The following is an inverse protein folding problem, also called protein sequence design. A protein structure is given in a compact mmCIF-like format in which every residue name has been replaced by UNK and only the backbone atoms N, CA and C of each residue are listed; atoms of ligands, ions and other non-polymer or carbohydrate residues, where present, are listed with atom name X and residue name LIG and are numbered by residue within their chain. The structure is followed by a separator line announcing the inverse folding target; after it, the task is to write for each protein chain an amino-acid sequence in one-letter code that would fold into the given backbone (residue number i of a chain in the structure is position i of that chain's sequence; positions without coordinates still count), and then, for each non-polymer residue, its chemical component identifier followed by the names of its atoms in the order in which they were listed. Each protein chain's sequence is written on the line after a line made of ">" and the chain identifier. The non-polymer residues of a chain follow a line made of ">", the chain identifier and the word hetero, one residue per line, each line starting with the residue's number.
data_IF_220058602628
#
_entry.id   IF_220058602628
#
_cell.length_a   1.000
_cell.length_b   1.000
_cell.length_c   1.000
_cell.angle_alpha   90.00
_cell.angle_beta   90.00
_cell.angle_gamma   90.00
#
_symmetry.space_group_name_H-M   'P 1'
#
loop_
_entity.id
_entity.type
_entity.pdbx_description
1 polymer ?
#
# COMPACT_ATOMS: atom_id res chain seq x y z
N UNK A 1 22.95 11.47 -12.52
CA UNK A 1 22.51 10.86 -11.70
C UNK A 1 22.85 9.24 -11.36
N UNK A 2 23.61 9.01 -10.06
CA UNK A 2 24.00 7.46 -9.81
C UNK A 2 22.98 7.16 -9.80
N UNK A 3 23.65 5.59 -9.97
CA UNK A 3 22.99 4.09 -10.24
C UNK A 3 22.43 3.80 -8.94
N UNK A 4 20.97 3.92 -9.17
CA UNK A 4 20.68 3.29 -7.60
C UNK A 4 20.77 1.93 -7.50
N UNK A 5 21.51 1.08 -7.26
CA UNK A 5 22.03 -0.68 -7.13
C UNK A 5 20.66 -1.33 -6.38
N UNK A 6 19.73 -0.59 -5.68
CA UNK A 6 19.37 -1.23 -4.60
C UNK A 6 17.90 -1.31 -5.76
N UNK A 7 17.54 -0.53 -6.68
CA UNK A 7 16.30 -0.57 -7.69
C UNK A 7 16.17 -1.87 -8.34
N UNK A 8 17.72 -1.97 -8.93
CA UNK A 8 17.69 -2.64 -9.80
C UNK A 8 17.58 -4.21 -9.48
N UNK A 9 18.71 -3.95 -8.12
CA UNK A 9 17.94 -5.51 -6.98
C UNK A 9 17.02 -5.60 -6.56
N UNK A 10 16.08 -4.86 -6.46
CA UNK A 10 14.50 -5.22 -6.25
C UNK A 10 13.81 -5.78 -7.52
N UNK A 11 14.00 -5.19 -8.71
CA UNK A 11 13.20 -4.69 -9.85
C UNK A 11 13.38 -6.72 -10.61
N UNK A 12 14.88 -7.29 -10.12
CA UNK A 12 14.94 -8.91 -10.75
C UNK A 12 14.45 -9.62 -9.35
N UNK A 13 14.02 -11.03 -9.71
CA UNK A 13 14.09 -11.82 -9.13
C UNK A 13 15.18 -12.97 -8.78
N UNK A 14 15.95 -12.80 -7.99
CA UNK A 14 17.18 -13.30 -8.07
C UNK A 14 16.99 -15.07 -7.54
N UNK A 15 16.01 -14.74 -6.35
CA UNK A 15 15.11 -16.15 -6.24
C UNK A 15 15.84 -17.42 -7.13
N UNK A 16 15.45 -17.14 -8.12
CA UNK A 16 15.19 -18.10 -9.21
C UNK A 16 16.67 -18.31 -9.50
N UNK A 17 17.73 -17.79 -9.66
CA UNK A 17 19.04 -17.73 -10.29
C UNK A 17 19.91 -18.47 -9.92
N UNK A 18 19.97 -19.72 -10.02
CA UNK A 18 20.88 -20.64 -9.80
C UNK A 18 22.59 -20.30 -10.40
N UNK A 19 23.36 -19.61 -9.80
CA UNK A 19 25.06 -19.15 -9.74
C UNK A 19 25.83 -20.22 -9.22
N UNK A 20 27.08 -19.86 -9.61
CA UNK A 20 27.78 -20.86 -8.61
C UNK A 20 28.69 -19.76 -8.09
N UNK A 21 28.61 -18.29 -8.39
CA UNK A 21 28.75 -16.78 -7.67
C UNK A 21 28.37 -16.79 -6.21
N UNK A 22 29.62 -16.99 -5.25
CA UNK A 22 29.73 -16.58 -3.83
C UNK A 22 28.80 -15.08 -3.94
N UNK A 23 29.03 -13.97 -4.56
CA UNK A 23 28.53 -12.67 -4.54
C UNK A 23 27.31 -12.72 -4.45
N UNK A 24 26.55 -13.06 -5.67
CA UNK A 24 25.30 -13.60 -5.81
C UNK A 24 24.06 -14.13 -4.94
N UNK A 25 24.68 -15.03 -4.53
CA UNK A 25 24.16 -16.40 -3.12
C UNK A 25 24.38 -15.77 -2.49
N UNK A 26 25.37 -15.40 -1.44
CA UNK A 26 25.47 -15.03 -0.54
C UNK A 26 24.97 -13.57 0.38
N UNK A 27 24.96 -12.45 -1.03
CA UNK A 27 25.16 -11.21 -0.51
C UNK A 27 24.02 -10.36 -1.49
N UNK A 28 23.61 -11.07 -2.85
CA UNK A 28 22.76 -10.02 -3.70
C UNK A 28 21.33 -10.68 -3.36
N UNK A 29 21.56 -11.95 -3.15
CA UNK A 29 20.05 -12.72 -2.95
C UNK A 29 19.28 -12.34 -1.69
N UNK A 30 19.99 -12.41 -0.52
CA UNK A 30 19.27 -12.12 1.05
C UNK A 30 19.30 -10.47 0.87
N UNK A 31 19.94 -9.64 -0.15
CA UNK A 31 19.77 -8.41 -0.01
C UNK A 31 18.46 -8.30 -0.99
N UNK A 32 18.35 -8.83 -1.99
CA UNK A 32 16.79 -8.84 -2.63
C UNK A 32 15.74 -8.92 -2.14
N UNK A 33 16.01 -9.98 -1.21
CA UNK A 33 14.29 -10.53 -0.30
C UNK A 33 14.82 -9.60 0.79
N UNK A 34 15.45 -9.07 1.67
CA UNK A 34 15.42 -7.96 2.17
C UNK A 34 14.87 -6.84 1.96
N UNK A 35 14.62 -6.15 0.69
CA UNK A 35 14.79 -4.96 0.09
C UNK A 35 13.26 -5.24 -0.31
N UNK A 36 12.77 -5.95 -0.92
CA UNK A 36 11.52 -6.41 -1.03
C UNK A 36 10.58 -6.35 -0.10
N UNK A 37 11.22 -7.09 1.26
CA UNK A 37 10.49 -7.53 2.31
C UNK A 37 9.70 -5.65 2.79
N UNK A 38 11.07 -4.83 2.62
CA UNK A 38 10.87 -3.50 3.09
C UNK A 38 10.23 -2.79 2.59
N UNK A 39 10.27 -3.17 1.07
CA UNK A 39 9.09 -2.23 0.54
C UNK A 39 7.75 -2.46 0.24
N UNK A 40 7.34 -4.01 1.14
CA UNK A 40 6.28 -4.25 1.49
C UNK A 40 5.52 -3.75 2.21
N UNK A 41 6.79 -3.94 3.62
CA UNK A 41 5.96 -3.35 4.74
C UNK A 41 5.69 -1.89 4.89
N UNK A 42 6.53 -0.96 4.18
CA UNK A 42 6.67 0.41 4.02
C UNK A 42 5.04 0.51 2.64
N UNK A 43 4.66 -0.33 2.31
CA UNK A 43 3.26 0.13 1.60
C UNK A 43 1.97 -0.52 2.06
N UNK A 44 2.33 -1.56 3.26
CA UNK A 44 1.39 -1.70 4.34
C UNK A 44 1.36 -0.33 4.94
N UNK A 45 1.89 0.03 5.44
CA UNK A 45 2.32 1.32 6.36
C UNK A 45 1.41 2.62 6.15
N UNK A 46 1.59 2.29 4.81
CA UNK A 46 1.49 3.77 4.00
C UNK A 46 -0.27 3.69 3.76
N UNK A 47 -0.81 2.10 3.35
CA UNK A 47 -2.36 2.26 3.44
C UNK A 47 -3.21 2.42 4.71
N UNK A 48 -2.79 1.66 5.67
CA UNK A 48 -2.66 2.15 7.00
C UNK A 48 -3.19 3.31 7.44
N UNK A 49 -1.92 4.25 7.15
CA UNK A 49 -2.23 5.61 7.39
C UNK A 49 -3.26 6.29 6.57
N UNK A 50 -3.26 5.99 5.07
CA UNK A 50 -4.05 6.50 4.34
C UNK A 50 -5.62 5.98 5.10
N UNK A 51 -5.62 5.35 5.79
CA UNK A 51 -6.89 4.56 5.79
C UNK A 51 -7.55 5.49 7.04
N UNK A 52 -6.57 5.60 8.08
CA UNK A 52 -6.57 6.32 9.30
C UNK A 52 -6.86 7.97 9.20
N UNK A 53 -6.35 8.35 7.94
CA UNK A 53 -6.88 9.70 7.67
C UNK A 53 -7.63 10.00 6.81
N UNK A 54 -8.69 8.97 6.34
CA UNK A 54 -9.94 9.40 5.44
C UNK A 54 -10.95 8.70 6.83
N UNK A 55 -10.45 7.63 7.50
CA UNK A 55 -11.72 7.64 8.70
C UNK A 55 -11.43 8.98 9.56
N UNK A 56 -10.75 9.53 9.86
CA UNK A 56 -10.61 10.81 10.68
C UNK A 56 -11.08 12.14 10.32
N UNK A 57 -11.04 12.07 8.26
CA UNK A 57 -11.82 12.71 7.37
C UNK A 57 -13.60 12.70 7.43
N UNK A 58 -13.81 11.42 7.41
CA UNK A 58 -15.52 11.21 7.32
C UNK A 58 -15.80 11.66 8.76
N UNK A 59 -15.23 10.85 9.70
CA UNK A 59 -15.77 11.82 11.28
C UNK A 59 -15.99 13.18 11.10
N UNK A 60 -14.88 13.78 11.04
CA UNK A 60 -14.90 15.38 11.40
C UNK A 60 -15.76 15.78 9.78
N UNK A 61 -16.45 15.08 8.53
CA UNK A 61 -17.21 15.55 7.78
C UNK A 61 -18.86 15.31 8.26
N UNK A 62 -18.98 14.40 9.01
CA UNK A 62 -20.05 13.81 9.69
C UNK A 62 -20.25 14.70 11.01
N UNK A 63 -19.18 15.12 11.57
CA UNK A 63 -19.51 16.20 12.69
C UNK A 63 -20.41 17.63 12.23
N UNK A 64 -19.95 17.88 10.83
CA UNK A 64 -19.93 19.45 10.36
C UNK A 64 -21.16 18.77 9.79
N UNK A 65 -21.84 18.30 9.21
CA UNK A 65 -22.77 17.79 8.58
C UNK A 65 -23.61 17.03 9.72
N UNK A 66 -23.91 16.67 10.78
CA UNK A 66 -24.54 16.97 12.33
C UNK A 66 -24.60 18.70 12.37
N UNK A 67 -24.04 19.55 12.59
CA UNK A 67 -23.66 20.59 13.08
C UNK A 67 -24.56 21.58 12.09
N UNK A 68 -25.06 21.35 10.97
CA UNK A 68 -25.74 21.66 9.72
C UNK A 68 -26.72 21.21 10.07
N UNK A 69 -27.81 20.24 10.58
CA UNK A 69 -28.70 19.68 10.84
C UNK A 69 -28.93 18.74 9.11
N UNK A 70 -27.71 18.22 9.01
CA UNK A 70 -27.87 17.21 7.49
C UNK A 70 -26.76 16.27 7.62
N UNK A 71 -27.69 14.90 6.95
CA UNK A 71 -26.44 13.43 7.33
C UNK A 71 -26.16 13.39 6.16
N UNK A 72 -24.62 13.13 6.19
CA UNK A 72 -24.03 12.34 5.23
C UNK A 72 -24.96 10.92 4.28
N UNK A 73 -25.43 10.97 3.34
CA UNK A 73 -25.62 10.05 2.52
C UNK A 73 -24.40 8.72 2.90
N UNK A 74 -24.29 7.62 3.53
CA UNK A 74 -23.58 6.85 3.21
C UNK A 74 -22.79 6.54 1.91
N UNK A 75 -21.47 6.69 1.66
CA UNK A 75 -20.91 6.57 0.93
C UNK A 75 -20.87 5.03 0.88
N UNK A 76 -21.63 4.31 -0.38
CA UNK A 76 -21.73 2.82 -0.58
C UNK A 76 -20.09 2.53 -1.14
N UNK A 77 -19.00 1.74 -0.24
CA UNK A 77 -18.08 1.92 -0.93
C UNK A 77 -18.28 0.58 -2.14
N UNK A 78 -18.32 1.49 -3.40
CA UNK A 78 -18.37 0.75 -4.60
C UNK A 78 -17.08 -0.32 -5.16
N UNK A 79 -17.75 -1.54 -4.12
CA UNK A 79 -16.37 -2.71 -4.28
C UNK A 79 -17.21 -3.29 -5.54
N UNK A 80 -16.36 -3.20 -6.96
CA UNK A 80 -16.54 -3.88 -8.40
C UNK A 80 -17.54 -4.20 -8.19
N UNK A 81 -18.47 -3.87 -9.54
CA UNK A 81 -19.68 -4.52 -9.96
C UNK A 81 -20.73 -4.38 -9.26
N UNK A 82 -21.66 -3.23 -9.62
CA UNK A 82 -23.14 -3.37 -10.32
C UNK A 82 -23.86 -2.92 -9.26
N UNK A 83 -24.31 -2.82 -8.00
CA UNK A 83 -25.46 -1.90 -7.00
C UNK A 83 -24.89 -1.53 -6.15
N UNK A 84 -24.78 -0.48 -5.78
CA UNK A 84 -24.65 0.31 -4.79
C UNK A 84 -26.41 0.76 -4.60
N UNK A 85 -26.77 0.09 -3.54
CA UNK A 85 -28.52 0.18 -2.45
C UNK A 85 -28.25 1.15 -1.95
N UNK A 86 -28.96 2.14 -2.78
CA UNK A 86 -29.81 3.67 -1.48
C UNK A 86 -30.54 2.92 -0.79
N UNK A 87 -29.98 3.18 0.88
CA UNK A 87 -30.77 2.57 1.85
C UNK A 87 -31.54 3.69 2.35
N UNK A 88 -33.36 3.54 1.93
CA UNK A 88 -34.18 4.56 2.02
C UNK A 88 -34.35 4.31 3.81
#
# INVERSE_FOLDING_TARGET
>A
MAPNYLSEIVNRDFSRISTQNRVINYLVKPLSFEVKTAQSLIIMVRRLRMKELYENEQKQQQQELNAMGKSTYPMSVCEHDRWCYEAY
#
